data_IF_650192388999
#
_entry.id   IF_650192388999
#
_cell.length_a   1.000
_cell.length_b   1.000
_cell.length_c   1.000
_cell.angle_alpha   90.00
_cell.angle_beta   90.00
_cell.angle_gamma   90.00
#
_symmetry.space_group_name_H-M   'P 1'
#
loop_
_entity.id
_entity.type
_entity.pdbx_description
1 polymer ?
#
# COMPACT_ATOMS: atom_id res chain seq x y z
N UNK A 1 23.20 21.38 16.97
CA UNK A 1 22.71 21.88 15.60
C UNK A 1 21.41 22.20 15.45
N UNK A 2 20.87 23.33 14.40
CA UNK A 2 19.51 23.51 15.10
C UNK A 2 18.49 22.79 14.25
N UNK A 3 16.92 22.49 15.30
CA UNK A 3 16.44 21.10 14.34
C UNK A 3 15.83 21.80 12.80
N UNK A 4 15.85 23.10 12.32
CA UNK A 4 15.17 23.55 11.60
C UNK A 4 16.10 23.32 10.52
N UNK A 5 17.99 23.27 10.40
CA UNK A 5 18.89 22.82 9.92
C UNK A 5 19.04 21.39 8.73
N UNK A 6 18.69 20.65 10.10
CA UNK A 6 18.60 19.33 10.23
C UNK A 6 17.23 18.57 8.66
N UNK A 7 16.25 19.07 9.45
CA UNK A 7 14.65 19.25 8.76
C UNK A 7 14.84 19.65 7.00
N UNK A 8 15.39 20.63 7.12
CA UNK A 8 16.52 21.46 5.92
C UNK A 8 17.19 20.38 4.66
N UNK A 9 18.15 19.38 5.62
CA UNK A 9 19.16 18.75 5.13
C UNK A 9 18.82 17.55 4.72
N UNK A 10 17.62 17.01 5.70
CA UNK A 10 16.87 16.10 5.19
C UNK A 10 16.39 16.23 3.70
N UNK A 11 15.77 17.63 3.68
CA UNK A 11 14.92 17.61 2.81
C UNK A 11 15.67 18.13 1.36
N UNK A 12 16.72 18.50 1.79
CA UNK A 12 17.25 18.38 0.19
C UNK A 12 18.26 17.12 -0.27
N UNK A 13 18.62 16.41 0.88
CA UNK A 13 18.77 14.62 0.18
C UNK A 13 17.92 14.10 -0.36
N UNK A 14 16.33 14.79 -0.15
CA UNK A 14 15.64 14.12 -1.26
C UNK A 14 15.35 14.22 -2.35
N UNK A 15 15.55 15.78 -2.21
CA UNK A 15 15.31 16.62 -3.85
C UNK A 15 16.88 15.50 -5.01
N UNK A 16 17.90 15.55 -4.20
CA UNK A 16 19.06 15.06 -4.99
C UNK A 16 19.18 13.65 -5.29
N UNK A 17 18.39 12.69 -4.35
CA UNK A 17 18.10 11.49 -4.76
C UNK A 17 16.67 11.51 -6.25
N UNK A 18 16.21 12.32 -6.50
CA UNK A 18 15.16 12.65 -7.86
C UNK A 18 16.20 12.76 -8.99
N UNK A 19 17.41 13.58 -8.78
CA UNK A 19 18.42 13.84 -10.06
C UNK A 19 19.35 13.39 -10.96
N UNK A 20 19.11 11.89 -10.39
CA UNK A 20 20.24 10.82 -10.95
C UNK A 20 19.53 10.15 -11.89
N UNK A 21 18.35 9.83 -11.83
CA UNK A 21 17.57 8.67 -12.52
C UNK A 21 17.39 9.28 -14.00
N UNK A 22 17.30 9.80 -14.74
CA UNK A 22 17.56 10.44 -16.26
C UNK A 22 18.69 9.33 -17.11
N UNK A 23 18.51 8.04 -17.93
CA UNK A 23 19.35 7.09 -18.40
C UNK A 23 19.11 6.03 -18.84
N UNK A 24 18.45 5.99 -20.48
CA UNK A 24 18.51 4.96 -21.20
C UNK A 24 17.31 3.84 -21.61
N UNK A 25 16.68 4.28 -22.50
CA UNK A 25 15.45 3.09 -22.77
C UNK A 25 16.36 2.36 -23.77
N UNK A 26 15.81 0.86 -23.56
CA UNK A 26 16.31 -0.45 -24.10
C UNK A 26 15.52 -0.58 -24.76
N UNK A 27 15.09 -0.87 -26.12
CA UNK A 27 13.80 -1.88 -26.43
C UNK A 27 14.37 -3.24 -26.59
N UNK A 28 13.77 -3.98 -26.13
CA UNK A 28 13.58 -5.48 -26.32
C UNK A 28 12.14 -5.93 -26.65
N UNK A 29 12.12 -6.30 -27.96
CA UNK A 29 10.69 -7.30 -28.65
C UNK A 29 10.65 -8.70 -27.60
N UNK A 30 9.31 -8.67 -27.90
CA UNK A 30 9.46 -10.16 -27.18
C UNK A 30 7.58 -10.26 -27.85
N UNK A 31 7.92 -12.01 -28.00
CA UNK A 31 7.18 -12.04 -29.47
C UNK A 31 5.68 -11.70 -29.70
N UNK A 32 5.06 -12.11 -30.75
CA UNK A 32 3.72 -12.21 -31.01
C UNK A 32 3.12 -13.81 -30.83
N UNK A 33 2.70 -13.58 -30.16
CA UNK A 33 1.36 -14.91 -29.65
C UNK A 33 0.21 -14.90 -29.98
N UNK A 34 -0.22 -16.09 -30.54
CA UNK A 34 -1.34 -16.21 -31.86
C UNK A 34 -2.57 -16.00 -30.83
N UNK A 35 -3.99 -15.58 -31.88
CA UNK A 35 -5.06 -15.33 -31.12
C UNK A 35 -5.86 -16.43 -30.23
N UNK A 36 -6.18 -16.96 -29.15
CA UNK A 36 -7.50 -17.75 -28.54
C UNK A 36 -8.95 -17.20 -28.90
N UNK A 37 -9.00 -17.86 -29.56
CA UNK A 37 -10.97 -18.36 -29.95
C UNK A 37 -11.99 -18.00 -29.16
N UNK A 38 -12.50 -16.84 -29.20
CA UNK A 38 -13.83 -16.84 -28.19
C UNK A 38 -14.82 -18.60 -28.06
N UNK A 39 -15.02 -18.50 -27.38
CA UNK A 39 -16.34 -19.73 -26.97
C UNK A 39 -17.06 -18.94 -26.10
N UNK A 40 -18.09 -18.81 -25.95
CA UNK A 40 -19.75 -19.05 -25.47
C UNK A 40 -19.91 -19.81 -24.72
N UNK A 41 -20.00 -19.96 -23.38
CA UNK A 41 -21.39 -20.39 -23.01
C UNK A 41 -21.59 -20.06 -21.35
N UNK A 42 -22.53 -19.78 -21.65
CA UNK A 42 -24.09 -20.02 -20.32
C UNK A 42 -23.57 -19.97 -18.60
N UNK A 43 -24.63 -19.41 -18.77
CA UNK A 43 -24.30 -18.26 -16.73
C UNK A 43 -24.74 -20.18 -16.39
N UNK A 44 -23.67 -20.30 -15.15
CA UNK A 44 -23.91 -20.87 -14.03
C UNK A 44 -24.52 -19.96 -12.42
N UNK A 45 -25.78 -20.14 -11.92
CA UNK A 45 -25.66 -19.82 -10.83
C UNK A 45 -24.97 -19.73 -9.73
N UNK A 46 -24.25 -19.15 -9.27
CA UNK A 46 -23.52 -19.51 -8.05
C UNK A 46 -23.85 -19.02 -6.91
N UNK A 47 -24.25 -20.10 -5.99
CA UNK A 47 -24.83 -20.02 -4.70
C UNK A 47 -24.08 -19.02 -3.79
N UNK A 48 -24.57 -18.06 -3.26
CA UNK A 48 -23.84 -17.03 -1.97
C UNK A 48 -23.53 -17.31 -1.08
N UNK A 49 -22.78 -18.28 -0.45
CA UNK A 49 -22.62 -18.66 0.95
C UNK A 49 -21.46 -17.67 1.49
N UNK A 50 -21.37 -16.72 1.53
CA UNK A 50 -20.45 -15.61 2.64
C UNK A 50 -20.35 -16.52 3.53
N UNK A 51 -19.40 -17.27 4.14
CA UNK A 51 -18.86 -17.73 5.82
C UNK A 51 -18.19 -17.00 5.69
N UNK A 52 -18.36 -15.49 6.90
CA UNK A 52 -17.81 -14.60 7.14
C UNK A 52 -16.65 -15.45 8.12
N UNK A 53 -15.65 -15.49 7.55
CA UNK A 53 -14.50 -16.43 8.45
C UNK A 53 -14.12 -15.34 9.92
N UNK A 54 -14.64 -15.41 10.28
CA UNK A 54 -14.44 -14.46 11.77
C UNK A 54 -12.95 -14.56 12.29
N UNK A 55 -11.81 -14.12 11.98
CA UNK A 55 -10.25 -13.77 11.81
C UNK A 55 -10.45 -13.93 13.58
N UNK A 56 -9.55 -15.50 13.71
CA UNK A 56 -9.30 -15.51 15.33
C UNK A 56 -7.74 -14.37 15.66
N UNK A 57 -8.35 -13.67 17.13
CA UNK A 57 -7.36 -12.64 17.06
C UNK A 57 -5.73 -13.61 17.44
N UNK A 58 -5.18 -12.87 16.37
CA UNK A 58 -3.32 -12.96 16.24
C UNK A 58 -2.75 -12.91 17.69
N UNK A 59 -2.20 -14.55 18.16
CA UNK A 59 -1.36 -14.17 19.54
C UNK A 59 -0.37 -13.21 19.63
N UNK A 60 0.16 -12.63 20.68
CA UNK A 60 0.90 -11.83 21.07
C UNK A 60 2.28 -12.56 21.31
N UNK A 61 2.74 -13.38 20.91
CA UNK A 61 3.99 -13.92 20.40
C UNK A 61 3.87 -15.05 19.22
N UNK A 62 4.02 -15.38 18.64
CA UNK A 62 3.96 -15.78 16.87
C UNK A 62 5.36 -16.31 17.24
N UNK A 63 5.85 -17.71 16.52
CA UNK A 63 6.87 -17.97 16.49
C UNK A 63 7.49 -17.47 15.06
N UNK A 64 8.67 -17.82 14.54
CA UNK A 64 9.11 -17.31 13.39
C UNK A 64 8.38 -18.10 11.87
N UNK A 65 7.94 -19.17 12.42
CA UNK A 65 7.62 -20.09 11.04
C UNK A 65 6.31 -19.37 11.23
N UNK A 66 5.55 -19.32 12.42
CA UNK A 66 4.25 -18.27 12.33
C UNK A 66 4.14 -17.17 11.53
N UNK A 67 5.34 -16.42 11.56
CA UNK A 67 5.47 -15.42 10.79
C UNK A 67 5.47 -14.84 9.60
N UNK A 68 6.34 -16.36 9.18
CA UNK A 68 6.70 -16.42 7.59
C UNK A 68 5.42 -17.08 7.00
N UNK A 69 4.96 -17.86 7.74
CA UNK A 69 3.32 -18.66 7.19
C UNK A 69 2.05 -17.36 7.26
N UNK A 70 2.36 -16.52 7.89
CA UNK A 70 1.41 -15.18 7.66
C UNK A 70 1.30 -14.76 6.41
N UNK A 71 2.84 -13.87 6.41
CA UNK A 71 3.57 -13.53 5.33
C UNK A 71 3.43 -13.83 3.96
N UNK A 72 3.56 -14.81 3.75
CA UNK A 72 3.81 -16.26 2.43
C UNK A 72 2.43 -16.14 2.35
N UNK A 73 1.65 -16.57 3.19
CA UNK A 73 0.22 -16.63 2.33
C UNK A 73 -0.61 -15.72 1.60
N UNK A 74 -0.20 -14.37 2.12
CA UNK A 74 -0.42 -13.16 1.58
C UNK A 74 -0.48 -13.82 -0.14
N UNK A 75 -1.58 -14.22 -0.72
CA UNK A 75 -1.39 -13.60 -2.21
C UNK A 75 -1.84 -12.62 -2.93
N UNK A 76 -1.81 -11.77 -3.26
CA UNK A 76 -2.47 -10.24 -3.43
C UNK A 76 -3.21 -10.77 -4.66
N UNK A 77 -2.95 -11.55 -5.85
CA UNK A 77 -3.72 -12.07 -6.65
C UNK A 77 -5.24 -12.55 -6.79
N UNK A 78 -4.99 -12.90 -5.60
CA UNK A 78 -6.25 -14.12 -5.29
C UNK A 78 -7.04 -13.28 -4.50
N UNK A 79 -6.63 -12.21 -3.81
CA UNK A 79 -7.36 -11.63 -3.16
C UNK A 79 -8.17 -10.22 -4.13
N UNK A 80 -9.46 -10.65 -3.99
CA UNK A 80 -10.55 -9.30 -4.56
C UNK A 80 -11.22 -8.14 -3.33
N UNK A 81 -11.52 -6.92 -4.14
CA UNK A 81 -12.07 -5.87 -3.93
C UNK A 81 -13.23 -6.46 -3.52
N UNK A 82 -13.74 -6.00 -1.95
CA UNK A 82 -14.97 -6.24 -1.93
C UNK A 82 -16.10 -5.28 -2.64
N UNK A 83 -15.69 -3.97 -2.73
CA UNK A 83 -16.34 -2.72 -3.67
C UNK A 83 -16.27 -3.54 -5.23
N UNK A 84 -17.84 -3.32 -5.71
CA UNK A 84 -17.71 -3.73 -7.39
C UNK A 84 -16.89 -2.63 -7.88
N UNK A 85 -16.97 -3.00 -9.27
CA UNK A 85 -16.25 -2.06 -10.30
C UNK A 85 -16.43 -0.29 -10.31
N UNK A 86 -18.43 -0.71 -10.28
CA UNK A 86 -18.32 0.91 -9.95
C UNK A 86 -18.53 1.82 -8.79
N UNK A 87 -18.51 1.12 -7.75
CA UNK A 87 -18.28 1.42 -6.53
C UNK A 87 -16.85 2.06 -6.13
N UNK A 88 -15.95 1.15 -6.39
CA UNK A 88 -14.47 1.78 -6.83
C UNK A 88 -14.79 3.02 -7.72
N UNK A 89 -15.71 2.94 -8.74
CA UNK A 89 -15.16 4.03 -9.57
C UNK A 89 -16.11 5.58 -8.73
N UNK A 90 -17.17 5.53 -8.21
CA UNK A 90 -18.18 6.35 -7.21
C UNK A 90 -17.04 6.86 -6.05
N UNK A 91 -16.26 5.62 -5.30
CA UNK A 91 -15.24 6.35 -4.54
C UNK A 91 -13.84 7.15 -4.88
N UNK A 92 -13.53 6.80 -5.97
CA UNK A 92 -12.34 7.37 -6.64
C UNK A 92 -12.80 8.52 -6.93
N UNK A 93 -14.20 9.00 -7.41
CA UNK A 93 -14.84 10.36 -8.17
C UNK A 93 -14.72 11.34 -6.35
N UNK A 94 -14.72 10.34 -5.02
CA UNK A 94 -14.87 11.50 -4.21
C UNK A 94 -13.90 11.73 -3.59
N UNK A 95 -12.63 10.57 -3.68
CA UNK A 95 -11.43 11.08 -3.07
C UNK A 95 -10.44 11.92 -4.09
N UNK A 96 -10.85 12.19 -5.15
CA UNK A 96 -10.12 13.17 -6.37
C UNK A 96 -10.75 14.58 -5.73
N UNK A 97 -12.03 14.11 -5.42
CA UNK A 97 -12.80 15.61 -5.02
C UNK A 97 -12.34 16.18 -3.66
N UNK A 98 -11.49 15.34 -3.32
CA UNK A 98 -11.72 15.89 -1.54
C UNK A 98 -9.82 16.03 -1.65
N UNK A 99 -9.24 15.76 -2.82
CA UNK A 99 -8.02 16.71 -3.16
C UNK A 99 -7.80 17.93 -3.44
N UNK A 100 -6.81 18.45 -2.75
CA UNK A 100 -6.58 20.12 -2.63
C UNK A 100 -5.63 20.47 -4.49
N UNK A 101 -6.34 21.17 -4.83
CA UNK A 101 -5.75 22.19 -5.71
C UNK A 101 -5.46 21.56 -7.13
N UNK A 102 -6.19 20.17 -7.22
CA UNK A 102 -5.16 19.09 -8.37
C UNK A 102 -3.86 18.91 -8.25
N UNK A 103 -3.60 18.75 -6.88
CA UNK A 103 -2.19 18.27 -6.65
C UNK A 103 -2.36 16.54 -6.61
N UNK A 104 -2.72 16.01 -7.28
CA UNK A 104 -2.65 14.36 -7.35
C UNK A 104 -1.82 13.69 -7.54
N UNK A 105 -0.90 14.49 -8.23
CA UNK A 105 0.36 14.42 -8.16
C UNK A 105 1.39 13.88 -7.03
N UNK A 106 1.45 15.52 -6.43
CA UNK A 106 2.06 15.10 -5.18
C UNK A 106 1.79 14.64 -4.36
N UNK A 107 0.65 14.13 -4.23
CA UNK A 107 -0.50 12.91 -2.97
C UNK A 107 -0.12 11.51 -3.93
N UNK A 108 -0.16 11.52 -4.79
CA UNK A 108 0.80 11.05 -5.70
C UNK A 108 1.73 9.92 -5.17
N UNK A 109 2.91 10.58 -5.19
CA UNK A 109 4.19 10.75 -4.66
C UNK A 109 4.73 10.71 -3.52
N UNK A 110 4.01 11.23 -2.75
CA UNK A 110 3.89 10.73 -1.44
C UNK A 110 3.47 8.95 -0.80
N UNK A 111 2.54 8.73 -1.41
CA UNK A 111 2.08 7.34 -1.75
C UNK A 111 3.37 6.84 -2.33
N UNK A 112 3.49 6.98 -3.63
CA UNK A 112 4.46 5.73 -4.28
C UNK A 112 5.51 5.56 -3.75
N UNK A 113 6.62 6.92 -3.59
CA UNK A 113 7.89 6.67 -2.54
C UNK A 113 7.83 5.90 -1.73
N UNK A 114 6.57 6.37 -0.57
CA UNK A 114 6.47 5.38 0.97
C UNK A 114 6.34 3.78 0.41
N UNK A 115 5.26 3.92 -0.16
CA UNK A 115 5.09 2.15 -0.55
C UNK A 115 6.57 1.35 -1.34
N UNK A 116 7.04 1.63 -1.56
CA UNK A 116 8.17 1.60 -2.61
C UNK A 116 9.59 1.05 -1.25
N UNK A 117 9.73 2.51 -0.54
CA UNK A 117 10.19 1.96 0.52
C UNK A 117 10.08 0.87 1.08
N UNK A 118 8.57 0.77 1.26
CA UNK A 118 8.64 -0.48 2.66
C UNK A 118 8.77 -1.88 1.97
N UNK A 119 8.50 -1.57 0.62
CA UNK A 119 8.54 -2.76 -0.39
C UNK A 119 9.65 -3.63 -0.55
N UNK A 120 10.94 -2.52 -0.47
CA UNK A 120 12.25 -3.16 -0.13
C UNK A 120 12.69 -3.96 1.26
N UNK A 121 11.69 -4.12 2.69
CA UNK A 121 12.05 -5.03 3.13
C UNK A 121 11.18 -6.10 3.34
N UNK A 122 10.06 -5.83 2.35
CA UNK A 122 9.52 -7.06 1.87
C UNK A 122 10.08 -7.77 0.48
N UNK A 123 10.18 -7.12 -0.25
CA UNK A 123 11.32 -8.12 -1.63
C UNK A 123 12.53 -8.92 -1.34
N UNK A 124 12.92 -9.93 -1.88
CA UNK A 124 13.66 -10.83 -1.15
C UNK A 124 13.64 -12.03 -0.03
N UNK A 125 12.68 -11.38 0.45
CA UNK A 125 12.55 -12.29 1.99
C UNK A 125 13.18 -11.50 2.86
N UNK A 126 13.61 -10.06 2.78
CA UNK A 126 14.55 -9.53 3.69
C UNK A 126 13.68 -9.25 4.66
N UNK A 127 12.35 -9.36 5.29
CA UNK A 127 11.45 -9.54 6.34
C UNK A 127 11.87 -10.38 7.53
N UNK A 128 12.64 -11.86 6.59
CA UNK A 128 12.80 -13.12 7.48
C UNK A 128 14.40 -12.59 8.42
N UNK A 129 14.70 -11.51 8.17
CA UNK A 129 15.91 -11.14 8.99
C UNK A 129 15.52 -10.48 9.99
N UNK A 130 14.72 -9.92 9.84
CA UNK A 130 13.56 -9.23 10.47
C UNK A 130 13.02 -9.39 12.02
N UNK A 131 12.34 -10.56 11.64
CA UNK A 131 11.80 -11.46 12.89
C UNK A 131 12.69 -11.19 13.85
N UNK A 132 14.04 -11.48 13.81
CA UNK A 132 14.77 -11.90 15.00
C UNK A 132 14.99 -10.24 15.38
N UNK A 133 14.11 -9.35 16.39
CA UNK A 133 14.24 -8.28 17.36
C UNK A 133 15.44 -8.02 17.41
N UNK A 134 16.18 -8.76 17.59
CA UNK A 134 17.51 -8.35 17.68
C UNK A 134 18.79 -7.99 16.98
N UNK A 135 18.45 -8.50 15.48
CA UNK A 135 18.84 -8.12 14.08
C UNK A 135 18.96 -6.91 13.78
N UNK A 136 20.66 -6.34 13.63
CA UNK A 136 21.17 -4.97 13.46
C UNK A 136 20.56 -4.23 12.16
N UNK A 137 19.72 -4.67 11.43
CA UNK A 137 19.00 -4.12 10.68
C UNK A 137 17.83 -3.00 11.09
N UNK A 138 17.48 -3.55 12.54
CA UNK A 138 16.16 -2.96 13.63
C UNK A 138 16.75 -1.27 13.57
N UNK A 139 18.60 -1.46 14.39
CA UNK A 139 18.99 -0.19 14.22
C UNK A 139 19.02 0.79 13.27
N UNK A 140 19.03 -0.23 11.85
CA UNK A 140 19.60 0.97 10.65
C UNK A 140 17.95 1.81 10.39
N UNK A 141 17.02 0.96 10.55
CA UNK A 141 15.83 1.53 10.26
C UNK A 141 15.11 2.56 11.50
N UNK A 142 15.47 2.44 12.69
CA UNK A 142 15.38 3.14 13.86
C UNK A 142 16.07 4.11 13.76
N UNK A 143 17.60 4.39 13.15
CA UNK A 143 18.19 5.31 12.76
C UNK A 143 17.71 5.81 11.70
N UNK A 144 17.47 5.71 10.77
CA UNK A 144 16.59 6.18 9.54
C UNK A 144 14.97 6.78 9.61
N UNK A 145 14.72 6.60 10.63
CA UNK A 145 13.36 6.52 11.34
C UNK A 145 11.76 5.79 9.73
N UNK A 146 12.41 5.00 9.91
CA UNK A 146 11.97 3.73 8.58
C UNK A 146 12.09 4.74 7.21
N UNK A 147 12.87 4.96 6.94
CA UNK A 147 12.69 6.20 5.56
C UNK A 147 12.08 7.76 5.63
N UNK A 148 11.23 7.62 7.14
CA UNK A 148 10.29 9.15 7.18
C UNK A 148 9.29 8.59 6.54
N UNK A 149 8.67 7.69 6.34
CA UNK A 149 7.23 7.09 5.83
C UNK A 149 6.09 8.14 7.08
N UNK A 150 6.28 8.37 8.04
CA UNK A 150 5.67 8.89 8.69
C UNK A 150 5.66 10.01 8.62
N UNK A 151 7.04 11.37 7.85
CA UNK A 151 6.75 12.39 7.53
C UNK A 151 6.20 12.45 5.88
N UNK A 152 6.07 11.15 5.71
CA UNK A 152 5.29 11.21 3.86
C UNK A 152 4.36 11.56 4.26
N UNK A 153 3.65 10.47 5.06
CA UNK A 153 2.19 10.44 5.25
C UNK A 153 2.04 11.81 6.09
N UNK A 154 2.37 12.45 7.02
CA UNK A 154 2.12 13.97 7.25
C UNK A 154 1.71 14.72 5.96
N UNK A 155 3.06 14.56 5.00
CA UNK A 155 2.67 15.83 3.58
C UNK A 155 1.76 15.12 3.36
N UNK A 156 1.49 13.71 2.66
CA UNK A 156 0.13 13.87 2.12
C UNK A 156 -0.75 13.78 2.58
N UNK A 157 -1.30 13.66 3.87
CA UNK A 157 -2.34 14.47 4.21
C UNK A 157 -2.84 15.62 4.44
N UNK A 158 -1.61 16.57 4.14
CA UNK A 158 -1.50 18.05 3.91
C UNK A 158 -2.76 18.36 2.62
N UNK A 159 -2.47 17.38 1.44
CA UNK A 159 -3.52 17.53 0.19
C UNK A 159 -4.65 16.56 0.08
N UNK A 160 -5.06 16.38 1.16
CA UNK A 160 -6.88 15.51 1.09
C UNK A 160 -7.54 16.08 2.41
N UNK A 161 -8.85 16.07 2.14
CA UNK A 161 -9.78 16.64 3.23
C UNK A 161 -10.80 15.24 2.76
N UNK A 162 -10.46 14.29 2.51
CA UNK A 162 -11.21 12.66 2.17
C UNK A 162 -10.96 11.86 3.59
N UNK A 163 -11.72 12.25 4.60
CA UNK A 163 -11.70 11.58 5.99
C UNK A 163 -10.81 10.31 6.13
N UNK A 164 -11.50 9.23 5.17
CA UNK A 164 -11.22 7.78 5.68
C UNK A 164 -9.66 7.46 5.03
N UNK A 165 -9.04 8.46 3.76
CA UNK A 165 -7.85 8.27 3.51
C UNK A 165 -6.78 9.09 4.40
N UNK A 166 -7.20 9.84 5.35
CA UNK A 166 -6.40 10.20 6.35
C UNK A 166 -6.81 9.26 7.43
N UNK A 167 -7.30 8.80 7.83
CA UNK A 167 -7.35 6.99 8.48
C UNK A 167 -6.50 5.98 8.44
N UNK A 168 -6.67 5.43 7.01
CA UNK A 168 -5.97 4.95 6.52
C UNK A 168 -4.30 5.43 6.28
N UNK A 169 -4.04 7.12 5.97
CA UNK A 169 -2.76 7.52 6.48
C UNK A 169 -1.76 7.65 8.11
N UNK A 170 -2.93 7.96 8.67
CA UNK A 170 -2.65 7.86 10.06
C UNK A 170 -2.69 6.60 10.80
N UNK A 171 -3.41 5.17 9.67
CA UNK A 171 -2.82 3.95 10.39
C UNK A 171 -1.18 3.57 9.75
N UNK A 172 -1.00 3.84 8.81
CA UNK A 172 0.36 3.58 8.07
C UNK A 172 1.53 4.57 9.12
N UNK A 173 1.20 5.81 9.23
CA UNK A 173 1.92 6.21 10.43
C UNK A 173 2.00 5.17 11.75
N UNK A 174 1.22 5.37 12.27
CA UNK A 174 0.97 4.34 13.20
C UNK A 174 1.82 3.01 13.56
N UNK A 175 1.31 2.13 12.15
CA UNK A 175 1.91 1.21 12.30
C UNK A 175 3.38 1.07 12.53
N UNK A 176 3.86 2.42 11.16
CA UNK A 176 5.69 2.58 10.98
C UNK A 176 5.85 2.70 12.52
N UNK A 177 5.82 3.72 13.30
CA UNK A 177 6.03 4.40 14.82
C UNK A 177 6.02 2.75 15.95
N UNK A 178 4.68 1.76 15.73
CA UNK A 178 5.09 0.75 16.07
C UNK A 178 5.96 -0.29 15.84
N UNK A 179 5.92 -0.21 14.89
CA UNK A 179 7.15 -1.36 13.72
C UNK A 179 8.94 -0.91 14.70
N UNK A 180 9.35 0.18 14.31
CA UNK A 180 10.16 0.52 15.73
C UNK A 180 10.60 0.67 17.05
N UNK A 181 8.66 0.88 17.89
CA UNK A 181 9.04 0.82 18.83
C UNK A 181 9.44 -1.17 19.60
N UNK A 182 8.35 -1.88 18.66
CA UNK A 182 8.52 -3.21 18.70
C UNK A 182 9.16 -4.11 18.63
N UNK A 183 9.86 -3.82 17.43
CA UNK A 183 10.56 -4.31 16.33
C UNK A 183 9.85 -4.98 15.83
N UNK A 184 8.49 -5.09 15.05
CA UNK A 184 7.49 -5.87 14.62
C UNK A 184 7.41 -5.75 13.12
N UNK A 185 7.99 -6.85 12.47
CA UNK A 185 7.86 -6.96 10.78
C UNK A 185 6.81 -6.93 10.47
N UNK A 186 5.63 -7.34 10.87
CA UNK A 186 4.41 -7.08 10.26
C UNK A 186 3.66 -6.17 10.27
N UNK A 187 3.99 -5.58 11.41
CA UNK A 187 3.45 -3.68 11.24
C UNK A 187 3.57 -3.28 9.53
N UNK A 188 5.31 -3.53 9.77
CA UNK A 188 5.74 -2.48 8.42
C UNK A 188 5.15 -2.71 7.28
N UNK A 189 4.95 -4.83 7.16
CA UNK A 189 3.66 -4.95 6.08
C UNK A 189 2.39 -5.18 6.26
N UNK A 190 1.62 -4.51 6.99
CA UNK A 190 0.96 -3.98 6.80
C UNK A 190 0.27 -2.64 6.34
N UNK A 191 1.32 -1.64 6.95
CA UNK A 191 1.79 -0.26 6.32
C UNK A 191 1.73 -0.52 4.81
N UNK A 192 2.89 -1.41 4.64
CA UNK A 192 2.61 -1.08 2.77
C UNK A 192 1.75 -1.73 2.10
N UNK A 193 1.07 -2.93 2.99
CA UNK A 193 -0.67 -3.40 2.27
C UNK A 193 -1.31 -2.46 1.88
N UNK A 194 -1.47 -1.09 3.19
CA UNK A 194 -2.83 -0.31 3.09
C UNK A 194 -1.76 0.64 1.96
N UNK A 195 -0.72 1.01 1.91
CA UNK A 195 -0.10 2.01 0.54
C UNK A 195 -0.21 1.61 -0.90
N UNK A 196 0.06 0.09 -0.67
CA UNK A 196 -0.01 -0.71 -2.01
C UNK A 196 -1.70 -0.35 -2.25
N UNK A 197 -2.45 -0.88 -1.67
CA UNK A 197 -4.28 -0.93 -1.77
C UNK A 197 -4.65 0.82 -2.59
N UNK A 198 -4.28 1.80 -1.50
CA UNK A 198 -4.09 3.16 -1.74
C UNK A 198 -3.70 3.65 -3.27
N UNK A 199 -2.30 3.16 -3.56
CA UNK A 199 -1.99 4.33 -4.59
C UNK A 199 -2.78 3.35 -6.14
N UNK A 200 -3.21 1.81 -5.64
CA UNK A 200 -3.77 0.87 -6.76
C UNK A 200 -4.60 1.61 -7.18
N UNK A 201 -5.64 1.78 -6.32
CA UNK A 201 -7.09 2.25 -6.48
C UNK A 201 -7.05 4.29 -6.73
N UNK A 202 -6.27 4.51 -6.54
CA UNK A 202 -6.51 6.02 -6.67
C UNK A 202 -5.31 6.01 -7.79
N UNK A 203 -4.38 5.97 -8.04
CA UNK A 203 -3.01 6.47 -8.76
C UNK A 203 -3.20 5.27 -10.43
N UNK A 204 -3.09 4.25 -10.19
CA UNK A 204 -2.70 3.37 -10.97
C UNK A 204 -4.05 3.04 -12.41
N UNK A 205 -4.91 3.31 -11.28
CA UNK A 205 -6.34 2.90 -12.25
C UNK A 205 -6.82 4.22 -12.84
N UNK A 206 -6.78 4.23 -14.33
CA UNK A 206 -7.66 5.65 -15.05
C UNK A 206 -8.82 5.65 -14.72
N UNK A 207 -9.21 7.44 -14.70
CA UNK A 207 -10.56 7.57 -14.80
C UNK A 207 -11.55 7.09 -15.79
N UNK A 208 -12.10 6.44 -15.85
CA UNK A 208 -12.83 5.55 -17.28
C UNK A 208 -14.50 5.56 -16.19
N UNK A 209 -15.32 6.40 -16.92
CA UNK A 209 -16.88 6.32 -16.88
C UNK A 209 -17.34 5.10 -17.84
N UNK A 210 -18.90 4.58 -16.97
CA UNK A 210 -19.48 4.01 -18.19
C UNK A 210 -19.59 4.18 -19.40
N UNK A 211 -18.88 3.37 -20.58
CA UNK A 211 -18.81 4.18 -21.63
C UNK A 211 -17.52 4.88 -22.30
N UNK A 212 -16.78 5.06 -21.77
CA UNK A 212 -15.91 5.56 -22.34
C UNK A 212 -14.93 4.68 -23.10
N UNK A 213 -14.31 5.02 -24.46
CA UNK A 213 -14.00 4.27 -25.21
C UNK A 213 -12.63 3.45 -24.25
N UNK A 214 -12.50 2.18 -24.08
CA UNK A 214 -11.75 1.52 -23.40
C UNK A 214 -9.70 0.95 -23.58
N UNK A 215 -9.68 2.31 -23.85
CA UNK A 215 -8.26 2.86 -24.87
C UNK A 215 -7.46 2.33 -23.78
N UNK A 216 -6.85 0.96 -24.08
CA UNK A 216 -6.23 0.10 -23.05
C UNK A 216 -6.01 -0.02 -21.25
N UNK A 217 -7.35 -0.42 -21.25
CA UNK A 217 -7.67 -1.06 -19.91
C UNK A 217 -6.43 -1.87 -19.96
N UNK A 218 -5.32 -2.16 -19.57
CA UNK A 218 -4.18 -3.25 -19.47
C UNK A 218 -4.39 -4.45 -18.10
N UNK A 219 -5.46 -5.05 -18.63
CA UNK A 219 -6.22 -6.35 -18.21
C UNK A 219 -4.55 -6.73 -17.22
N UNK A 220 -4.58 -6.73 -15.98
CA UNK A 220 -3.39 -7.27 -14.63
C UNK A 220 -3.15 -5.86 -14.04
N UNK A 221 -2.73 -5.18 -14.57
CA UNK A 221 -2.52 -3.58 -13.53
C UNK A 221 -2.89 -3.72 -12.29
N UNK A 222 -4.37 -4.04 -11.71
CA UNK A 222 -5.02 -3.98 -10.88
C UNK A 222 -5.82 -5.02 -10.26
N UNK A 223 -4.91 -6.44 -10.29
CA UNK A 223 -4.78 -7.72 -9.83
C UNK A 223 -4.49 -7.86 -8.52
N UNK A 224 -3.47 -6.77 -8.21
CA UNK A 224 -2.69 -6.59 -6.23
C UNK A 224 -3.35 -5.83 -5.61
N UNK A 225 -4.24 -6.90 -4.90
CA UNK A 225 -5.29 -5.72 -3.56
C UNK A 225 -4.84 -7.00 -2.41
N UNK A 226 -4.53 -6.12 -0.79
CA UNK A 226 -4.55 -6.80 0.02
C UNK A 226 -5.38 -6.79 0.90
N UNK A 227 -6.44 -6.27 0.24
CA UNK A 227 -8.12 -5.94 1.51
C UNK A 227 -7.85 -5.44 2.86
N UNK A 228 -6.47 -4.43 2.69
CA UNK A 228 -6.08 -3.57 4.43
C UNK A 228 -6.68 -2.26 3.77
N UNK A 229 -6.31 -1.46 3.38
CA UNK A 229 -7.36 -0.32 3.31
C UNK A 229 -8.78 -0.58 4.05
N UNK A 230 -9.02 0.43 4.91
CA UNK A 230 -9.94 1.08 5.71
C UNK A 230 -10.61 1.62 4.17
N UNK A 231 -10.42 2.81 4.04
CA UNK A 231 -10.96 3.60 2.64
C UNK A 231 -11.94 2.56 1.61
N UNK A 232 -11.34 1.09 1.45
CA UNK A 232 -11.99 0.36 0.69
C UNK A 232 -12.48 -0.87 1.12
N UNK A 233 -12.22 -1.13 1.78
CA UNK A 233 -13.02 -2.50 2.60
C UNK A 233 -13.95 -1.90 4.02
N UNK A 234 -14.06 -0.98 4.62
CA UNK A 234 -14.64 -0.19 5.44
C UNK A 234 -14.23 -0.69 6.76
N UNK A 235 -13.13 -0.98 7.13
CA UNK A 235 -12.32 -1.48 8.75
C UNK A 235 -10.94 -1.88 7.65
N UNK A 236 -9.93 -1.61 9.06
CA UNK A 236 -8.56 -1.94 8.43
C UNK A 236 -8.05 -3.41 8.42
N UNK A 237 -7.92 -4.57 7.85
CA UNK A 237 -7.67 -5.76 7.91
C UNK A 237 -5.83 -5.96 7.82
N UNK A 238 -5.56 -5.62 9.44
CA UNK A 238 -4.41 -5.94 9.70
C UNK A 238 -3.83 -7.27 10.27
N UNK A 239 -2.70 -7.33 9.42
CA UNK A 239 -2.18 -9.14 10.43
C UNK A 239 -1.26 -8.80 11.48
N UNK A 240 -1.05 -7.37 11.84
CA UNK A 240 0.02 -7.60 13.20
C UNK A 240 -1.21 -6.71 14.21
N UNK A 241 -0.09 -7.25 15.56
CA UNK A 241 -0.60 -6.80 16.83
C UNK A 241 -0.96 -5.43 16.82
N UNK A 242 -0.76 -4.63 16.14
CA UNK A 242 -1.30 -3.44 16.40
C UNK A 242 -2.41 -3.01 16.67
N UNK A 243 -2.71 -2.52 17.64
CA UNK A 243 -3.70 -2.34 18.95
C UNK A 243 -3.90 -0.70 18.56
N UNK A 244 -4.66 -0.12 17.50
CA UNK A 244 -4.84 0.97 16.96
C UNK A 244 -5.74 1.93 17.68
N UNK A 245 -4.85 2.61 18.46
CA UNK A 245 -5.45 3.52 19.85
C UNK A 245 -5.19 4.37 18.87
N UNK A 246 -6.90 5.51 18.74
CA UNK A 246 -7.38 6.30 18.22
C UNK A 246 -6.22 7.23 18.59
N UNK A 247 -5.59 7.79 17.72
CA UNK A 247 -4.82 9.23 18.22
C UNK A 247 -5.69 10.14 17.60
N UNK A 248 -6.72 10.76 18.69
CA UNK A 248 -7.62 11.65 18.16
C UNK A 248 -7.53 12.42 19.85
N UNK A 249 -6.40 13.01 20.31
CA UNK A 249 -6.69 14.11 20.60
C UNK A 249 -6.15 15.36 20.73
#
# INVERSE_FOLDING_TARGET
MNRKNLILTILLCFISIFMLGCGQTNNNAFPEGEPIEENSSEAASVDKTNEEVIAEPIPDNLTEEEVISLVEAINPYELKPTLTGKERYDLRKKIYQGLKDNRVNDFGDFIESSEYQLAKVVVDGRYKELIDKKHKRWDAYERNNLYGVDICMDGAKAFTSYQPIIDDLNTVKGLCEYALEHRDVLAIIDARRILTDIRRHLMDVPHFEEGDEIGAYREGYHQLYFKASKTLEGEHNLISNYVGKSICD
#
